data_IF_218918706005
#
_entry.id   IF_218918706005
#
_cell.length_a   1.000
_cell.length_b   1.000
_cell.length_c   1.000
_cell.angle_alpha   90.00
_cell.angle_beta   90.00
_cell.angle_gamma   90.00
#
_symmetry.space_group_name_H-M   'P 1'
#
loop_
_entity.id
_entity.type
_entity.pdbx_description
1 polymer ?
#
# COMPACT_ATOMS: atom_id res chain seq x y z
N UNK A 1 3.91 23.37 6.64
CA UNK A 1 3.49 22.69 7.63
C UNK A 1 3.21 21.56 6.61
N UNK A 2 3.68 20.32 6.08
CA UNK A 2 3.18 19.17 5.58
C UNK A 2 2.51 18.47 6.22
N UNK A 3 1.11 18.53 5.31
CA UNK A 3 0.11 17.86 6.31
C UNK A 3 0.57 16.22 5.93
N UNK A 4 1.29 15.50 6.65
CA UNK A 4 1.47 13.86 6.52
C UNK A 4 0.08 13.11 7.35
N UNK A 5 -1.14 13.24 6.89
CA UNK A 5 -1.94 12.73 7.23
C UNK A 5 -1.49 11.25 7.36
N UNK A 6 -2.35 9.93 7.87
CA UNK A 6 -2.00 8.58 7.92
C UNK A 6 -1.80 8.05 6.81
N UNK A 7 -0.18 7.67 6.12
CA UNK A 7 -0.37 6.89 4.73
C UNK A 7 -1.17 5.62 4.75
N UNK A 8 -2.16 6.05 3.82
CA UNK A 8 -2.64 4.27 3.83
C UNK A 8 -1.38 3.01 3.25
N UNK A 9 -1.92 2.31 4.63
CA UNK A 9 -0.59 0.96 4.22
C UNK A 9 -0.49 0.50 2.72
N UNK A 10 -1.65 0.20 1.79
CA UNK A 10 -2.03 -0.50 0.82
C UNK A 10 -2.19 0.61 -0.43
N UNK A 11 -1.06 0.48 -1.58
CA UNK A 11 -1.32 1.33 -2.83
C UNK A 11 -1.45 0.37 -3.73
N UNK A 12 -2.49 0.89 -4.35
CA UNK A 12 -2.42 0.36 -5.47
C UNK A 12 -2.37 1.00 -6.96
N UNK A 13 -1.29 0.31 -7.66
CA UNK A 13 -1.09 1.67 -9.09
C UNK A 13 -1.19 0.90 -10.05
N UNK A 14 -1.55 1.88 -11.16
CA UNK A 14 -1.65 0.91 -12.44
C UNK A 14 -0.46 1.04 -13.49
N UNK A 15 0.69 0.35 -13.52
CA UNK A 15 1.66 0.48 -14.61
C UNK A 15 1.50 0.76 -16.10
N UNK A 16 2.63 0.73 -16.65
CA UNK A 16 2.39 1.26 -18.09
C UNK A 16 2.17 0.33 -18.84
N UNK A 17 2.03 -0.94 -18.68
CA UNK A 17 1.71 -2.32 -19.32
C UNK A 17 -0.15 -2.45 -18.94
N UNK A 18 -0.41 -1.70 -17.86
CA UNK A 18 -1.85 -1.76 -18.20
C UNK A 18 -2.21 -2.62 -16.74
N UNK A 19 -1.04 -3.30 -16.55
CA UNK A 19 -1.39 -4.56 -14.64
C UNK A 19 -1.46 -3.03 -13.54
N UNK A 20 -1.92 -3.47 -12.28
CA UNK A 20 -2.07 -3.46 -11.05
C UNK A 20 -0.81 -3.88 -10.56
N UNK A 21 0.01 -3.00 -9.85
CA UNK A 21 0.73 -3.25 -8.56
C UNK A 21 0.82 -2.87 -7.17
N UNK A 22 0.68 -3.90 -6.44
CA UNK A 22 0.58 -3.23 -4.72
C UNK A 22 1.84 -2.84 -4.14
N UNK A 23 1.77 -2.11 -3.86
CA UNK A 23 2.88 -1.66 -2.84
C UNK A 23 2.57 -1.50 -1.32
N UNK A 24 2.81 -2.39 -0.20
CA UNK A 24 2.92 -2.59 1.10
C UNK A 24 3.44 -1.30 2.17
N UNK A 25 2.96 -0.43 2.34
CA UNK A 25 3.87 0.37 2.90
C UNK A 25 3.39 0.24 5.01
N UNK A 26 4.54 0.37 5.81
CA UNK A 26 4.47 0.06 6.74
C UNK A 26 5.31 1.40 7.80
N UNK A 27 4.50 1.71 8.50
CA UNK A 27 4.67 3.15 9.41
C UNK A 27 5.25 2.33 10.78
N UNK A 28 6.08 2.30 11.08
CA UNK A 28 7.12 2.25 12.22
C UNK A 28 7.43 3.51 12.85
N UNK A 29 7.44 3.41 14.14
CA UNK A 29 8.09 4.95 15.27
C UNK A 29 9.31 4.56 15.94
N UNK A 30 9.92 5.62 16.00
CA UNK A 30 11.66 5.32 16.32
C UNK A 30 10.83 5.91 18.08
N UNK A 31 11.84 5.82 18.31
CA UNK A 31 12.13 5.97 19.85
C UNK A 31 11.90 7.40 20.66
N UNK A 32 11.35 8.57 19.38
CA UNK A 32 10.99 9.99 19.46
C UNK A 32 9.33 10.15 19.26
N UNK A 33 8.93 8.88 18.78
CA UNK A 33 7.53 8.66 18.03
C UNK A 33 7.48 9.49 17.05
N UNK A 34 8.37 9.43 16.24
CA UNK A 34 8.29 9.90 15.00
C UNK A 34 8.13 8.79 13.21
N UNK A 35 7.09 9.54 13.05
CA UNK A 35 6.49 7.99 11.85
C UNK A 35 8.13 7.86 10.97
N UNK A 36 7.96 6.63 10.19
CA UNK A 36 8.82 6.11 9.69
C UNK A 36 8.36 5.19 8.71
N UNK A 37 7.90 5.48 7.51
CA UNK A 37 7.14 4.91 6.28
C UNK A 37 8.46 3.96 5.85
N UNK A 38 8.35 3.19 5.70
CA UNK A 38 8.79 2.12 3.94
C UNK A 38 7.86 1.47 3.84
N UNK A 39 8.05 1.49 2.32
CA UNK A 39 7.54 1.03 0.89
C UNK A 39 8.08 -0.30 0.15
N UNK A 40 7.14 -1.06 0.20
CA UNK A 40 7.69 -2.59 -0.43
C UNK A 40 6.69 -3.07 -1.93
N UNK A 41 7.07 -2.59 -2.74
CA UNK A 41 6.84 -3.06 -4.09
C UNK A 41 6.76 -4.50 -4.18
N UNK A 42 4.97 -5.21 -4.03
CA UNK A 42 5.10 -6.68 -4.10
C UNK A 42 5.37 -7.21 -5.62
N UNK A 43 6.15 -8.30 -5.88
CA UNK A 43 6.50 -8.75 -7.08
C UNK A 43 5.26 -9.00 -8.23
N UNK A 44 4.37 -8.82 -6.87
CA UNK A 44 2.96 -9.81 -8.47
C UNK A 44 2.57 -8.63 -8.66
N UNK A 45 2.18 -9.24 -10.09
CA UNK A 45 1.25 -8.12 -11.05
C UNK A 45 -0.11 -8.71 -10.97
N UNK A 46 -1.13 -8.11 -10.81
CA UNK A 46 -2.44 -8.36 -11.19
C UNK A 46 -3.34 -7.34 -12.32
N UNK A 47 -4.16 -8.41 -12.67
CA UNK A 47 -5.01 -7.72 -14.16
C UNK A 47 -5.66 -6.70 -13.78
N UNK A 48 -6.19 -6.72 -12.57
CA UNK A 48 -7.09 -5.84 -11.71
C UNK A 48 -7.06 -5.58 -10.39
N UNK A 49 -7.46 -4.04 -10.21
CA UNK A 49 -7.69 -3.41 -8.77
C UNK A 49 -8.09 -4.44 -7.51
N UNK A 50 -9.13 -5.40 -8.34
CA UNK A 50 -9.49 -6.03 -6.90
C UNK A 50 -9.06 -7.71 -6.58
N UNK A 51 -8.27 -8.14 -7.93
CA UNK A 51 -7.36 -8.86 -7.26
C UNK A 51 -5.89 -8.32 -6.50
N UNK A 52 -5.36 -6.89 -6.86
CA UNK A 52 -4.37 -6.74 -5.68
C UNK A 52 -5.23 -6.43 -4.26
N UNK A 53 -6.62 -6.18 -4.19
CA UNK A 53 -7.14 -5.85 -2.94
C UNK A 53 -6.99 -7.43 -2.60
N UNK A 54 -7.60 -8.17 -3.27
CA UNK A 54 -8.02 -9.53 -2.79
C UNK A 54 -6.63 -10.67 -1.86
N UNK A 55 -5.32 -9.94 -2.84
CA UNK A 55 -4.02 -10.36 -2.62
C UNK A 55 -3.89 -9.47 -1.00
N UNK A 56 -3.97 -8.46 -1.25
CA UNK A 56 -3.97 -7.85 -0.19
C UNK A 56 -4.26 -7.89 0.89
N UNK A 57 -5.96 -8.22 1.66
CA UNK A 57 -6.42 -9.18 2.23
C UNK A 57 -6.38 -10.41 2.56
N UNK A 58 -5.42 -11.12 1.63
CA UNK A 58 -5.01 -12.84 2.35
C UNK A 58 -4.07 -12.62 2.78
N UNK A 59 -2.99 -11.75 2.30
CA UNK A 59 -1.37 -11.97 3.00
C UNK A 59 -1.22 -10.29 3.35
N UNK A 60 -1.37 -9.98 4.07
CA UNK A 60 -1.06 -8.78 5.04
C UNK A 60 -2.74 -8.09 5.82
N UNK A 61 -3.90 -8.84 5.66
CA UNK A 61 -4.72 -8.42 6.63
C UNK A 61 -5.78 -7.25 6.68
N UNK A 62 -4.91 -6.68 4.73
CA UNK A 62 -5.61 -5.38 4.55
C UNK A 62 -7.30 -5.20 4.80
N UNK A 63 -7.47 -4.13 5.24
CA UNK A 63 -8.77 -3.42 5.47
C UNK A 63 -9.41 -2.48 4.27
N UNK A 64 -10.59 -2.57 4.03
CA UNK A 64 -11.78 -1.67 3.13
C UNK A 64 -10.75 -0.14 3.30
N UNK A 65 -10.65 0.36 4.87
CA UNK A 65 -10.07 2.31 4.68
C UNK A 65 -9.13 2.10 4.23
N UNK A 66 -8.07 0.36 3.74
CA UNK A 66 -6.70 1.21 3.92
C UNK A 66 -5.67 0.82 2.72
N UNK A 67 -6.52 0.83 1.51
CA UNK A 67 -6.20 1.41 0.23
C UNK A 67 -6.63 2.83 0.13
N UNK A 68 -4.58 2.71 -0.72
CA UNK A 68 -5.38 4.06 -2.03
C UNK A 68 -4.65 3.53 -3.49
N UNK A 69 -5.75 3.70 -4.02
CA UNK A 69 -5.43 3.79 -5.53
C UNK A 69 -5.00 5.58 -6.09
N UNK A 70 -4.08 4.80 -6.89
CA UNK A 70 -3.67 6.19 -7.69
C UNK A 70 -3.21 5.68 -9.30
#
# INVERSE_FOLDING_TARGET
MASNGPVKPFLIQKDDNGNFRLTVRTTRYNSIGYPIVSSKLQDEVFETQSAAKSFARKNFNAEAGEYATK
#
